data_IF_329628188448
#
_entry.id   IF_329628188448
#
_cell.length_a   1.000
_cell.length_b   1.000
_cell.length_c   1.000
_cell.angle_alpha   90.00
_cell.angle_beta   90.00
_cell.angle_gamma   90.00
#
_symmetry.space_group_name_H-M   'P 1'
#
loop_
_entity.id
_entity.type
_entity.pdbx_description
1 polymer ?
#
# COMPACT_ATOMS: atom_id res chain seq x y z
N UNK A 1 -16.14 10.85 5.78
CA UNK A 1 -14.32 10.39 5.86
C UNK A 1 -14.43 9.09 6.52
N UNK A 2 -13.21 8.54 6.33
CA UNK A 2 -12.63 7.39 7.36
C UNK A 2 -11.23 7.23 7.77
N UNK A 3 -11.07 6.52 8.29
CA UNK A 3 -9.16 6.54 8.78
C UNK A 3 -8.65 5.73 7.91
N UNK A 4 -7.86 5.75 7.16
CA UNK A 4 -6.60 4.74 5.65
C UNK A 4 -5.79 4.57 6.61
N UNK A 5 -5.06 3.34 7.29
CA UNK A 5 -3.50 3.26 7.77
C UNK A 5 -3.19 2.21 7.05
N UNK A 6 -1.26 2.58 6.61
CA UNK A 6 -0.69 1.84 6.26
C UNK A 6 0.60 1.49 7.08
N UNK A 7 1.10 0.87 7.14
CA UNK A 7 2.72 0.03 8.08
C UNK A 7 3.35 -0.29 7.40
N UNK A 8 4.44 -0.67 8.25
CA UNK A 8 5.52 -1.55 8.09
C UNK A 8 5.92 -2.13 8.97
N UNK A 9 6.84 -2.99 9.49
CA UNK A 9 7.11 -3.61 11.08
C UNK A 9 7.60 -2.76 12.04
N UNK A 10 7.99 -0.98 11.18
CA UNK A 10 8.49 -0.20 12.51
C UNK A 10 7.89 1.11 12.56
N UNK A 11 6.41 1.32 11.63
CA UNK A 11 6.12 2.65 11.51
C UNK A 11 4.33 2.23 11.25
N UNK A 12 3.44 2.85 12.27
CA UNK A 12 2.48 2.51 11.20
C UNK A 12 1.78 3.95 11.13
N UNK A 13 0.67 4.48 9.68
CA UNK A 13 0.38 5.78 9.60
C UNK A 13 -1.11 5.77 9.65
N UNK A 14 -1.67 6.90 10.44
CA UNK A 14 -2.76 6.90 10.13
C UNK A 14 -3.33 8.06 9.75
N UNK A 15 -4.42 8.11 8.85
CA UNK A 15 -4.96 9.61 8.35
C UNK A 15 -6.53 9.68 8.45
N UNK A 16 -7.13 10.68 8.51
CA UNK A 16 -8.32 11.01 8.62
C UNK A 16 -8.55 11.66 7.26
N UNK A 17 -9.26 11.26 6.12
CA UNK A 17 -9.95 11.86 5.41
C UNK A 17 -10.93 11.38 4.21
N UNK A 18 -11.38 11.71 3.55
CA UNK A 18 -11.83 10.64 1.97
C UNK A 18 -11.19 10.36 0.50
N UNK A 19 -11.24 9.46 0.23
CA UNK A 19 -10.83 8.82 -0.93
C UNK A 19 -11.75 9.64 -1.94
N UNK A 20 -10.70 9.81 -2.85
CA UNK A 20 -11.67 11.02 -3.52
C UNK A 20 -10.03 11.14 -4.59
N UNK A 21 -10.28 11.89 -5.89
CA UNK A 21 -9.39 12.06 -7.11
C UNK A 21 -8.93 11.03 -7.34
N UNK A 22 -9.18 9.58 -7.50
CA UNK A 22 -8.60 8.32 -7.59
C UNK A 22 -8.22 8.44 -9.28
N UNK A 23 -7.04 8.12 -9.18
CA UNK A 23 -6.18 7.83 -10.55
C UNK A 23 -5.43 6.43 -11.18
N UNK A 24 -6.21 5.68 -12.02
CA UNK A 24 -6.10 4.36 -12.31
C UNK A 24 -4.52 4.37 -12.84
N UNK A 25 -3.72 3.25 -12.76
CA UNK A 25 -3.29 2.73 -13.84
C UNK A 25 -2.67 1.31 -13.66
N UNK A 26 -1.94 0.46 -14.34
CA UNK A 26 -1.42 -0.78 -14.30
C UNK A 26 -0.32 -1.05 -13.14
N UNK A 27 0.98 -0.35 -13.31
CA UNK A 27 2.02 -0.32 -12.15
C UNK A 27 1.69 0.34 -11.35
N UNK A 28 1.31 1.45 -11.20
CA UNK A 28 0.72 2.42 -10.05
C UNK A 28 -0.55 3.02 -10.43
N UNK A 29 -1.49 3.35 -9.28
CA UNK A 29 -2.79 3.87 -9.09
C UNK A 29 -2.18 4.58 -7.74
N UNK A 30 -3.00 6.47 -7.87
CA UNK A 30 -3.13 7.31 -6.73
C UNK A 30 -4.42 7.40 -6.13
N UNK A 31 -4.27 7.44 -5.26
CA UNK A 31 -5.57 8.84 -4.47
C UNK A 31 -5.29 9.87 -3.85
N UNK A 32 -5.50 11.07 -4.53
CA UNK A 32 -4.91 12.41 -4.34
C UNK A 32 -5.70 13.44 -3.69
N UNK A 33 -5.52 13.46 -2.60
CA UNK A 33 -6.01 14.16 -1.82
C UNK A 33 -5.59 15.39 -0.71
N UNK A 34 -5.84 16.38 -0.25
CA UNK A 34 -5.17 17.08 0.69
C UNK A 34 -4.99 16.18 2.50
N UNK A 35 -5.62 15.03 2.57
CA UNK A 35 -5.64 14.48 3.90
C UNK A 35 -5.37 12.83 3.39
N UNK A 36 -5.74 12.66 2.79
CA UNK A 36 -5.22 10.92 1.95
C UNK A 36 -4.39 10.84 0.86
N UNK A 37 -3.40 10.70 0.55
CA UNK A 37 -2.57 10.94 -0.62
C UNK A 37 -1.69 9.45 -0.91
N UNK A 38 -2.13 8.89 -1.65
CA UNK A 38 -1.10 7.37 -1.62
C UNK A 38 -0.77 7.01 -2.78
N UNK A 39 0.01 6.38 -3.08
CA UNK A 39 0.94 5.25 -4.24
C UNK A 39 0.88 3.93 -4.14
N UNK A 40 -0.31 3.69 -4.88
CA UNK A 40 -0.84 2.50 -4.87
C UNK A 40 -0.17 1.10 -6.03
N UNK A 41 0.78 0.32 -5.37
CA UNK A 41 0.70 -0.88 -6.35
C UNK A 41 -0.14 -1.92 -6.68
N UNK A 42 -0.86 -1.89 -7.77
CA UNK A 42 -1.78 -2.71 -7.84
C UNK A 42 -1.41 -4.52 -7.93
N UNK A 43 -0.43 -4.68 -8.43
CA UNK A 43 0.06 -6.14 -8.31
C UNK A 43 0.41 -6.46 -7.04
N UNK A 44 0.26 -5.84 -5.97
CA UNK A 44 0.84 -6.30 -4.64
C UNK A 44 -0.76 -6.44 -3.46
N UNK A 45 -2.19 -5.99 -4.79
CA UNK A 45 -2.97 -6.23 -3.58
C UNK A 45 -4.02 -7.33 -4.13
N UNK A 46 -3.56 -8.36 -3.37
CA UNK A 46 -3.96 -9.80 -3.90
C UNK A 46 -5.19 -10.36 -2.90
N UNK A 47 -5.58 -9.58 -1.92
CA UNK A 47 -6.81 -10.48 -1.16
C UNK A 47 -7.29 -9.02 -0.33
N UNK A 48 -8.45 -9.07 -0.39
CA UNK A 48 -9.50 -8.11 0.52
C UNK A 48 -10.57 -8.34 0.67
N UNK A 49 -10.43 -7.76 2.37
CA UNK A 49 -11.79 -8.51 3.19
C UNK A 49 -12.47 -7.23 3.61
N UNK A 50 -14.09 -7.13 3.42
CA UNK A 50 -14.80 -6.37 3.97
C UNK A 50 -15.17 -6.83 5.58
N UNK A 51 -14.68 -6.69 6.63
CA UNK A 51 -14.69 -6.84 8.09
C UNK A 51 -15.54 -6.23 8.78
N UNK A 52 -16.65 -6.64 9.46
CA UNK A 52 -17.44 -5.95 10.53
C UNK A 52 -17.37 -6.55 11.65
N UNK A 53 -16.86 -6.50 13.13
CA UNK A 53 -16.41 -6.56 13.98
C UNK A 53 -17.25 -6.22 15.34
N UNK A 54 -17.89 -6.74 16.20
CA UNK A 54 -18.43 -6.32 17.55
C UNK A 54 -17.57 -5.68 18.46
N UNK A 55 -17.86 -4.22 19.16
CA UNK A 55 -17.17 -3.66 20.23
C UNK A 55 -18.01 -3.56 21.22
N UNK A 56 -17.47 -2.68 22.09
CA UNK A 56 -18.01 -2.17 23.49
C UNK A 56 -19.14 -0.95 23.20
N UNK A 57 -18.05 -0.04 21.86
CA UNK A 57 -18.51 1.33 21.46
C UNK A 57 -19.79 1.19 19.83
N UNK A 58 -20.33 -0.32 20.00
CA UNK A 58 -20.95 -1.00 18.39
C UNK A 58 -20.10 -1.58 17.31
N UNK A 59 -20.42 -1.88 16.62
CA UNK A 59 -20.15 -2.76 15.54
C UNK A 59 -18.91 -1.92 14.48
N UNK A 60 -17.65 -2.26 14.84
CA UNK A 60 -16.76 -1.43 13.44
C UNK A 60 -16.58 -2.16 12.25
N UNK A 61 -16.68 -1.50 11.78
CA UNK A 61 -16.19 -2.13 9.90
C UNK A 61 -14.83 -1.45 9.19
N UNK A 62 -14.24 -2.67 8.57
CA UNK A 62 -12.92 -1.74 7.69
C UNK A 62 -13.12 -2.90 6.20
N UNK A 63 -12.24 -2.12 5.33
CA UNK A 63 -11.70 -2.46 4.13
C UNK A 63 -10.18 -2.97 4.38
N UNK A 64 -9.99 -4.22 4.11
CA UNK A 64 -8.86 -4.74 4.96
C UNK A 64 -7.64 -5.21 3.65
N UNK A 65 -6.54 -5.12 2.92
CA UNK A 65 -6.25 -5.78 2.16
C UNK A 65 -4.46 -5.88 2.12
N UNK A 66 -4.34 -7.26 1.98
CA UNK A 66 -3.07 -8.08 1.86
C UNK A 66 -2.39 -8.73 0.57
N UNK A 67 -1.16 -8.62 0.97
CA UNK A 67 -0.41 -8.98 -0.45
C UNK A 67 -0.21 -10.89 -0.19
N UNK A 68 -0.15 -11.35 -1.67
CA UNK A 68 0.32 -12.57 -1.39
C UNK A 68 0.68 -13.65 -0.48
N UNK A 69 1.55 -12.96 0.46
CA UNK A 69 2.36 -14.07 1.31
C UNK A 69 0.96 -13.34 2.86
N UNK A 70 0.21 -12.32 2.98
CA UNK A 70 -0.69 -12.39 3.66
C UNK A 70 -0.39 -11.36 5.04
N UNK A 71 0.83 -10.56 4.17
CA UNK A 71 1.03 -9.01 5.12
C UNK A 71 -0.23 -8.33 4.65
N UNK A 72 -0.22 -7.42 5.75
CA UNK A 72 -1.41 -6.16 5.40
C UNK A 72 -0.97 -5.14 5.01
N UNK A 73 -1.52 -5.06 3.52
CA UNK A 73 -0.89 -3.69 2.49
C UNK A 73 -1.34 -2.34 3.29
N UNK A 74 -2.95 -2.34 3.24
CA UNK A 74 -3.95 -0.84 3.43
C UNK A 74 -5.29 -1.48 4.01
N UNK A 75 -5.35 -0.79 5.20
CA UNK A 75 -6.97 -0.78 6.08
C UNK A 75 -7.26 0.63 5.94
N UNK A 76 -8.96 0.61 5.79
CA UNK A 76 -9.26 1.71 5.99
C UNK A 76 -10.85 1.11 6.57
N UNK A 77 -10.42 1.91 8.03
CA UNK A 77 -11.58 1.55 8.99
C UNK A 77 -12.96 3.11 8.83
N UNK A 78 -14.07 3.01 8.83
CA UNK A 78 -15.15 3.74 9.23
C UNK A 78 -15.33 3.91 10.70
N UNK A 79 -15.61 5.58 10.53
CA UNK A 79 -15.76 6.63 11.90
C UNK A 79 -16.84 6.34 11.67
N UNK A 80 -17.23 7.11 12.50
CA UNK A 80 -18.56 7.91 13.11
C UNK A 80 -19.60 8.43 12.36
N UNK A 81 -18.93 9.05 11.08
CA UNK A 81 -19.37 10.04 9.92
C UNK A 81 -18.66 9.13 8.99
N UNK A 82 -18.58 7.96 8.87
CA UNK A 82 -18.67 7.36 7.72
C UNK A 82 -20.23 7.47 6.84
N UNK A 83 -19.91 7.32 5.71
CA UNK A 83 -21.36 6.70 5.14
C UNK A 83 -21.23 5.06 4.97
N UNK A 84 -21.93 4.33 5.96
CA UNK A 84 -22.52 3.34 6.49
C UNK A 84 -22.84 2.80 5.48
N UNK A 85 -24.01 3.32 4.51
CA UNK A 85 -24.70 2.82 3.47
C UNK A 85 -23.51 2.22 2.72
N UNK A 86 -22.74 3.01 2.02
CA UNK A 86 -21.74 2.24 1.16
C UNK A 86 -21.24 1.28 1.60
N UNK A 87 -20.64 0.89 2.69
CA UNK A 87 -20.17 -0.02 3.52
C UNK A 87 -20.77 -1.35 2.46
N UNK A 88 -22.13 -1.30 3.03
CA UNK A 88 -23.24 -2.06 3.05
C UNK A 88 -23.10 -2.46 1.48
N UNK A 89 -23.07 -1.44 0.47
CA UNK A 89 -23.30 -1.61 -1.23
C UNK A 89 -22.26 -2.47 -1.64
N UNK A 90 -21.16 -1.82 -1.00
CA UNK A 90 -19.76 -2.80 -1.10
C UNK A 90 -19.60 -3.96 -0.41
N UNK A 91 -20.30 -4.05 0.42
CA UNK A 91 -19.98 -5.81 0.88
C UNK A 91 -21.13 -6.65 -0.15
N UNK A 92 -22.25 -5.73 -0.75
CA UNK A 92 -23.10 -6.63 -1.63
C UNK A 92 -22.81 -6.82 -3.21
N UNK A 93 -21.88 -5.55 -3.07
CA UNK A 93 -21.03 -6.02 -5.12
C UNK A 93 -20.07 -6.37 -4.79
N UNK A 94 -19.05 -6.51 -3.74
CA UNK A 94 -17.95 -7.33 -4.14
C UNK A 94 -17.68 -8.51 -2.88
N UNK A 95 -18.60 -9.12 -2.85
CA UNK A 95 -17.90 -9.93 -1.69
C UNK A 95 -18.42 -11.61 -2.51
N UNK A 96 -17.31 -12.06 -2.33
CA UNK A 96 -17.48 -13.21 -3.40
C UNK A 96 -18.44 -14.21 -2.88
N UNK A 97 -18.93 -14.88 -4.08
CA UNK A 97 -20.12 -16.26 -3.30
C UNK A 97 -19.44 -17.16 -2.41
N UNK A 98 -18.47 -17.46 -2.57
CA UNK A 98 -17.55 -18.39 -1.66
C UNK A 98 -16.85 -17.74 -0.67
N UNK A 99 -17.31 -18.04 0.36
CA UNK A 99 -16.51 -17.02 1.85
C UNK A 99 -15.75 -18.33 2.88
N UNK A 100 -14.61 -18.83 1.76
CA UNK A 100 -13.87 -19.80 2.42
C UNK A 100 -13.27 -18.77 3.65
N UNK A 101 -12.90 -19.39 5.20
CA UNK A 101 -12.07 -19.34 5.75
C UNK A 101 -10.34 -19.67 5.33
N UNK A 102 -10.35 -20.66 4.47
CA UNK A 102 -9.21 -21.00 4.08
C UNK A 102 -8.56 -19.87 3.15
N UNK A 103 -7.45 -19.58 3.54
CA UNK A 103 -6.34 -18.37 2.38
C UNK A 103 -5.01 -19.49 1.97
N UNK A 104 -4.85 -19.51 0.84
CA UNK A 104 -3.62 -19.77 0.65
C UNK A 104 -2.47 -18.50 0.09
N UNK A 105 -1.20 -18.79 1.24
CA UNK A 105 -0.29 -17.74 0.62
C UNK A 105 0.91 -18.40 0.33
N UNK A 106 1.64 -17.20 -0.65
CA UNK A 106 2.46 -17.73 -0.99
C UNK A 106 3.51 -17.36 0.08
N UNK A 107 5.11 -18.66 -0.21
CA UNK A 107 5.93 -17.96 0.80
C UNK A 107 6.61 -16.20 0.26
N UNK A 108 6.59 -15.66 2.06
CA UNK A 108 7.20 -14.55 1.92
C UNK A 108 8.38 -14.38 0.82
N UNK A 109 8.74 -13.68 0.47
CA UNK A 109 10.05 -13.30 -0.18
C UNK A 109 11.15 -12.30 0.93
N UNK A 110 12.27 -12.11 1.27
CA UNK A 110 12.66 -11.40 1.96
C UNK A 110 13.51 -11.04 1.65
N UNK A 111 13.58 -9.09 2.03
CA UNK A 111 14.12 -8.49 1.48
C UNK A 111 15.32 -8.14 0.48
N UNK A 112 15.28 -7.51 -0.29
CA UNK A 112 16.91 -8.18 -0.74
C UNK A 112 18.23 -7.65 0.00
N UNK A 113 19.12 -8.09 -0.13
CA UNK A 113 19.79 -7.24 0.53
C UNK A 113 20.71 -6.20 -0.22
N UNK A 114 21.85 -5.56 0.42
CA UNK A 114 22.42 -4.14 -0.47
C UNK A 114 23.57 -4.84 -1.76
N UNK A 115 23.02 -4.40 -2.51
CA UNK A 115 23.76 -4.43 -3.83
C UNK A 115 24.76 -3.45 -4.37
N UNK A 116 26.20 -3.82 -4.31
CA UNK A 116 27.14 -2.32 -3.57
C UNK A 116 27.48 -2.57 -4.75
N UNK A 117 28.24 -1.70 -5.61
CA UNK A 117 29.28 -1.37 -7.10
C UNK A 117 30.43 -0.31 -6.16
N UNK A 118 31.43 -0.86 -5.82
CA UNK A 118 32.36 0.53 -5.40
C UNK A 118 33.06 0.94 -6.55
N UNK A 119 33.37 0.31 -7.65
CA UNK A 119 33.79 0.71 -9.11
C UNK A 119 33.28 1.83 -9.70
N UNK A 120 32.03 2.18 -9.16
CA UNK A 120 30.88 2.91 -9.87
C UNK A 120 30.54 4.36 -8.70
N UNK A 121 30.99 4.45 -7.56
CA UNK A 121 30.58 5.16 -6.52
C UNK A 121 30.99 6.81 -6.99
N UNK A 122 31.91 7.02 -7.73
CA UNK A 122 32.00 8.15 -8.21
C UNK A 122 30.97 8.66 -9.64
N UNK A 123 30.61 7.52 -10.12
CA UNK A 123 29.44 8.01 -11.09
C UNK A 123 27.98 8.14 -10.18
N UNK A 124 28.00 7.74 -9.42
CA UNK A 124 26.61 7.24 -8.75
C UNK A 124 26.76 8.75 -7.77
N UNK A 125 27.96 9.26 -7.38
CA UNK A 125 27.85 10.51 -6.72
C UNK A 125 27.21 11.50 -7.74
N UNK A 126 28.21 11.64 -9.03
CA UNK A 126 27.48 12.36 -9.70
C UNK A 126 26.48 12.78 -10.70
N UNK A 127 26.01 11.59 -10.87
CA UNK A 127 24.48 11.98 -11.55
C UNK A 127 23.43 11.92 -10.41
N UNK A 128 23.88 11.64 -9.32
CA UNK A 128 23.02 11.64 -7.84
C UNK A 128 22.50 13.41 -7.90
N UNK A 129 23.72 14.04 -8.02
CA UNK A 129 23.72 15.28 -8.14
C UNK A 129 22.92 16.24 -9.35
N UNK A 130 22.49 15.44 -9.71
CA UNK A 130 21.62 15.87 -10.96
C UNK A 130 19.90 15.33 -11.46
N UNK A 131 19.56 14.81 -10.46
CA UNK A 131 18.46 14.20 -10.43
C UNK A 131 17.69 15.59 -10.37
N UNK A 132 16.53 15.50 -10.86
CA UNK A 132 15.61 16.90 -11.12
C UNK A 132 14.24 16.25 -10.11
N UNK A 133 14.21 15.08 -10.01
CA UNK A 133 12.56 14.51 -9.78
C UNK A 133 13.02 12.48 -9.52
N UNK A 134 13.04 12.99 -7.88
CA UNK A 134 12.71 11.26 -6.81
C UNK A 134 12.52 10.29 -7.84
N UNK A 135 11.59 9.94 -8.94
CA UNK A 135 11.84 8.82 -9.32
C UNK A 135 12.61 8.27 -10.22
N UNK A 136 13.53 9.70 -10.71
CA UNK A 136 14.70 9.52 -11.13
C UNK A 136 15.75 8.15 -10.74
N UNK A 137 15.92 8.33 -9.29
CA UNK A 137 16.68 7.74 -8.04
C UNK A 137 16.59 6.42 -8.58
N UNK A 138 15.74 5.68 -8.31
CA UNK A 138 15.52 4.09 -8.77
C UNK A 138 15.82 3.47 -10.43
N UNK A 139 15.69 4.57 -11.27
CA UNK A 139 16.60 4.09 -12.40
C UNK A 139 17.78 4.12 -12.45
N UNK A 140 18.41 5.45 -11.95
CA UNK A 140 19.90 5.60 -11.17
C UNK A 140 20.78 4.13 -10.79
N UNK A 141 19.93 3.64 -9.62
CA UNK A 141 21.01 3.04 -8.89
C UNK A 141 20.42 1.57 -9.95
N UNK A 142 19.47 1.42 -10.54
CA UNK A 142 19.41 -0.13 -11.31
C UNK A 142 20.07 0.40 -12.35
N UNK A 143 20.37 1.02 -13.34
CA UNK A 143 21.43 1.54 -13.96
C UNK A 143 22.80 0.96 -13.61
N UNK A 144 23.22 1.35 -12.87
CA UNK A 144 24.81 1.38 -12.17
C UNK A 144 24.58 -0.45 -11.29
N UNK A 145 23.79 -0.93 -11.40
CA UNK A 145 23.53 -2.40 -10.45
C UNK A 145 23.44 -2.30 -9.35
N UNK A 146 23.14 -1.46 -8.58
CA UNK A 146 22.91 -1.12 -7.40
C UNK A 146 21.29 -1.19 -7.09
N UNK A 147 21.36 -1.36 -5.52
CA UNK A 147 19.92 -1.04 -5.16
C UNK A 147 19.88 0.10 -3.83
N UNK A 148 18.57 0.30 -3.47
CA UNK A 148 19.23 1.58 -2.65
C UNK A 148 19.19 1.48 -0.78
N UNK A 149 19.67 0.34 -0.69
CA UNK A 149 20.63 0.18 0.24
C UNK A 149 22.36 -0.28 0.23
N UNK A 150 22.39 -0.04 -1.25
CA UNK A 150 23.88 -0.27 -1.79
C UNK A 150 24.29 1.28 -2.26
N UNK A 151 23.51 1.49 -2.93
CA UNK A 151 24.07 3.02 -3.41
C UNK A 151 24.58 4.31 -2.27
#
# INVERSE_FOLDING_TARGET
EVMALTRNASCVHEKIGVYENYHPGQHAAMVLTEDIDLRIFPRHWQHAFLVERDSDLGPRRSVQVFDAAGDAVHKIFLRDGSDHAAFARLVKEYANEEQSADATFSVRQPPEAPKIALDKVDILRKEWKRLTDTHQFLRLVSKLKMNRLGA
#
